data_IF_078228819326
#
_entry.id   IF_078228819326
#
_cell.length_a   1.000
_cell.length_b   1.000
_cell.length_c   1.000
_cell.angle_alpha   90.00
_cell.angle_beta   90.00
_cell.angle_gamma   90.00
#
_symmetry.space_group_name_H-M   'P 1'
#
loop_
_entity.id
_entity.type
_entity.pdbx_description
1 polymer ?
#
# COMPACT_ATOMS: atom_id res chain seq x y z
N UNK A 1 -10.23 -9.42 -8.07
CA UNK A 1 -9.47 -8.10 -7.39
C UNK A 1 -9.22 -7.12 -8.15
N UNK A 2 -9.49 -5.72 -7.60
CA UNK A 2 -9.67 -4.29 -7.97
C UNK A 2 -9.29 -3.55 -7.38
N UNK A 3 -8.50 -2.43 -8.02
CA UNK A 3 -8.30 -1.17 -7.39
C UNK A 3 -9.74 -0.39 -7.60
N UNK A 4 -10.31 0.43 -6.50
CA UNK A 4 -11.29 0.91 -6.54
C UNK A 4 -11.06 2.36 -5.88
N UNK A 5 -9.77 2.85 -5.36
CA UNK A 5 -9.44 3.81 -4.54
C UNK A 5 -8.15 4.02 -4.77
N UNK A 6 -7.62 5.48 -4.83
CA UNK A 6 -6.58 5.63 -5.37
C UNK A 6 -6.44 7.22 -4.61
N UNK A 7 -5.20 7.15 -3.58
CA UNK A 7 -4.86 8.71 -2.66
C UNK A 7 -3.82 8.81 -2.88
N UNK A 8 -3.27 10.52 -3.03
CA UNK A 8 -2.27 10.92 -2.97
C UNK A 8 -2.05 12.13 -2.17
N UNK A 9 -1.16 12.46 -1.80
CA UNK A 9 -0.92 14.10 -1.39
C UNK A 9 -0.14 15.54 -2.85
N UNK A 10 -0.12 14.86 -3.73
CA UNK A 10 0.67 15.57 -4.83
C UNK A 10 -0.81 16.28 -5.45
N UNK A 11 -0.93 18.01 -5.77
CA UNK A 11 -1.66 18.77 -6.22
C UNK A 11 -1.68 18.43 -7.72
N UNK A 12 -0.69 18.13 -8.35
CA UNK A 12 -0.93 17.81 -10.16
C UNK A 12 -1.48 16.23 -10.02
N UNK A 13 -0.67 15.44 -9.24
CA UNK A 13 -1.61 13.91 -9.29
C UNK A 13 -3.04 14.00 -8.64
N UNK A 14 -3.62 14.64 -7.85
CA UNK A 14 -5.06 14.45 -7.55
C UNK A 14 -5.90 14.88 -8.69
N UNK A 15 -7.00 14.10 -8.50
CA UNK A 15 -8.25 14.12 -9.66
C UNK A 15 -7.79 13.73 -10.93
N UNK A 16 -6.64 13.11 -11.02
CA UNK A 16 -6.28 12.67 -12.66
C UNK A 16 -7.05 11.12 -12.24
N UNK A 17 -7.36 10.45 -13.92
CA UNK A 17 -7.25 8.91 -13.47
C UNK A 17 -6.96 8.26 -13.72
N UNK A 18 -7.23 6.82 -13.43
CA UNK A 18 -6.08 6.00 -13.69
C UNK A 18 -6.65 4.89 -13.71
N UNK A 19 -6.63 4.51 -15.00
CA UNK A 19 -7.96 2.99 -15.47
C UNK A 19 -9.12 3.63 -15.44
N UNK A 20 -9.95 3.09 -14.22
CA UNK A 20 -10.97 3.19 -13.66
C UNK A 20 -11.21 4.25 -12.50
N UNK A 21 -10.12 4.38 -11.80
CA UNK A 21 -9.84 5.11 -10.84
C UNK A 21 -9.58 6.34 -10.50
N UNK A 22 -10.64 7.50 -9.59
CA UNK A 22 -9.65 9.04 -9.35
C UNK A 22 -9.02 8.79 -8.22
N UNK A 23 -7.74 9.37 -8.62
CA UNK A 23 -7.46 10.10 -7.00
C UNK A 23 -7.62 10.92 -6.47
N UNK A 24 -7.69 10.43 -4.96
CA UNK A 24 -8.43 11.63 -4.10
C UNK A 24 -7.25 11.90 -3.25
N UNK A 25 -7.59 13.57 -2.76
CA UNK A 25 -6.55 14.81 -1.85
C UNK A 25 -6.64 12.95 -0.28
N UNK A 26 -5.60 13.37 -0.05
CA UNK A 26 -4.99 12.03 0.91
C UNK A 26 -5.99 12.59 2.53
N UNK A 27 -6.43 13.98 2.61
CA UNK A 27 -7.59 14.27 3.10
C UNK A 27 -8.35 13.58 3.54
N UNK A 28 -9.13 12.89 2.36
CA UNK A 28 -10.45 12.06 1.94
C UNK A 28 -10.10 10.30 2.74
N UNK A 29 -8.75 10.02 3.05
CA UNK A 29 -8.52 8.76 2.74
C UNK A 29 -9.08 8.22 3.82
N UNK A 30 -9.57 8.65 5.81
CA UNK A 30 -10.23 7.97 6.44
C UNK A 30 -11.95 7.55 6.30
N UNK A 31 -12.20 8.87 5.84
CA UNK A 31 -13.68 9.31 5.30
C UNK A 31 -13.99 8.25 4.45
N UNK A 32 -13.67 8.07 3.11
CA UNK A 32 -13.55 6.94 2.22
C UNK A 32 -13.59 5.55 2.93
N UNK A 33 -12.14 5.42 3.28
CA UNK A 33 -12.16 3.97 3.78
C UNK A 33 -13.05 3.61 4.64
N UNK A 34 -13.85 4.24 5.63
CA UNK A 34 -14.93 3.89 6.55
C UNK A 34 -16.48 3.73 5.78
N UNK A 35 -16.44 4.62 4.64
CA UNK A 35 -17.50 4.89 3.70
C UNK A 35 -17.69 3.83 2.89
N UNK A 36 -16.66 3.21 1.99
CA UNK A 36 -16.98 2.21 1.33
C UNK A 36 -16.38 1.07 1.68
N UNK A 37 -16.07 0.92 3.31
CA UNK A 37 -15.63 -0.42 3.81
C UNK A 37 -14.48 -1.28 3.54
N UNK A 38 -13.86 -0.38 3.12
CA UNK A 38 -12.23 -0.96 2.23
C UNK A 38 -11.85 -1.83 3.33
N UNK A 39 -11.73 -2.73 3.75
CA UNK A 39 -10.72 -3.82 4.37
C UNK A 39 -8.91 -3.87 4.14
N UNK A 40 -8.47 -4.15 3.01
CA UNK A 40 -7.14 -3.95 2.53
C UNK A 40 -6.87 -2.71 1.62
N UNK A 41 -5.52 -2.33 1.84
CA UNK A 41 -4.30 -1.34 1.57
C UNK A 41 -3.32 -1.74 0.61
N UNK A 42 -2.77 -0.58 -0.37
CA UNK A 42 -1.39 -1.33 -0.95
C UNK A 42 -0.78 -0.27 -0.39
N UNK A 43 0.15 -0.37 0.34
CA UNK A 43 1.20 0.88 1.19
C UNK A 43 2.18 1.37 -0.34
N UNK A 44 2.60 2.32 -0.32
CA UNK A 44 3.46 2.86 -1.83
C UNK A 44 4.27 3.72 -1.71
N UNK A 45 3.82 4.62 -0.32
CA UNK A 45 4.29 5.72 0.01
C UNK A 45 5.80 6.09 0.73
N UNK A 46 6.56 6.58 0.33
CA UNK A 46 7.94 7.13 0.71
C UNK A 46 8.02 6.84 2.97
N UNK A 47 9.18 6.02 2.75
CA UNK A 47 9.58 5.50 4.40
C UNK A 47 9.31 6.62 5.49
N UNK A 48 9.99 7.92 5.37
CA UNK A 48 9.36 8.71 6.41
C UNK A 48 8.26 9.13 6.44
N UNK A 49 6.92 8.45 5.89
CA UNK A 49 5.05 8.78 6.23
C UNK A 49 4.90 7.63 6.20
N UNK A 50 5.43 6.23 6.06
CA UNK A 50 4.94 5.05 6.01
C UNK A 50 4.37 4.71 7.12
N UNK A 51 4.95 4.62 8.09
CA UNK A 51 4.00 4.65 9.69
C UNK A 51 2.97 5.41 9.78
N UNK A 52 2.94 6.93 9.35
CA UNK A 52 1.88 7.58 9.84
C UNK A 52 0.60 7.44 9.01
N UNK A 53 1.00 7.24 7.51
CA UNK A 53 -0.29 6.55 7.12
C UNK A 53 -0.71 5.24 7.77
N UNK A 54 0.06 4.13 8.05
CA UNK A 54 -0.47 3.02 8.31
C UNK A 54 -1.11 3.24 10.08
N UNK A 55 -0.74 4.12 10.31
CA UNK A 55 -1.79 4.30 12.17
C UNK A 55 -3.09 5.02 11.60
N UNK A 56 -3.17 5.68 10.69
CA UNK A 56 -4.24 6.43 9.81
C UNK A 56 -5.26 5.05 8.81
N UNK A 57 -4.70 4.60 8.39
CA UNK A 57 -5.20 2.96 7.68
C UNK A 57 -5.89 2.24 8.95
N UNK A 58 -5.29 2.26 10.04
CA UNK A 58 -5.77 1.31 10.96
C UNK A 58 -6.62 2.29 11.83
N UNK A 59 -6.53 3.12 11.70
CA UNK A 59 -7.52 4.41 12.68
C UNK A 59 -8.88 4.22 11.77
N UNK A 60 -8.91 4.01 10.08
CA UNK A 60 -9.72 4.01 9.40
C UNK A 60 -10.62 2.45 9.17
N UNK A 61 -10.11 1.35 10.06
CA UNK A 61 -10.51 0.25 10.22
C UNK A 61 -9.68 -0.63 9.42
N UNK A 62 -8.81 -0.63 8.27
CA UNK A 62 -8.22 -1.45 7.67
C UNK A 62 -7.65 -2.48 8.42
N UNK A 63 -7.82 -3.53 7.64
CA UNK A 63 -7.28 -4.75 8.31
C UNK A 63 -6.10 -6.18 7.62
N UNK A 64 -6.19 -5.77 6.26
CA UNK A 64 -4.70 -5.86 5.55
C UNK A 64 -4.22 -4.96 5.27
N UNK A 65 -2.61 -4.69 5.10
CA UNK A 65 -1.91 -3.81 4.56
C UNK A 65 -0.86 -4.87 3.72
N UNK A 66 -0.71 -4.44 2.30
CA UNK A 66 0.50 -4.45 1.62
C UNK A 66 0.95 -3.64 1.44
N UNK A 67 2.63 -3.65 2.18
CA UNK A 67 3.22 -2.65 2.07
C UNK A 67 4.48 -2.96 1.34
N UNK A 68 4.82 -1.99 0.56
CA UNK A 68 6.20 -1.95 -0.72
C UNK A 68 6.64 -0.70 -0.06
N UNK A 69 6.70 -0.18 1.24
CA UNK A 69 7.77 0.87 1.47
C UNK A 69 8.86 0.34 1.89
N UNK A 70 10.10 0.94 1.61
CA UNK A 70 10.69 0.26 2.51
C UNK A 70 11.24 0.06 3.88
N UNK A 71 10.68 0.41 4.60
CA UNK A 71 10.37 0.27 5.97
C UNK A 71 9.69 -0.76 6.28
N UNK A 72 10.09 -1.12 7.61
CA UNK A 72 8.52 -1.96 8.40
C UNK A 72 8.14 -1.53 9.07
N UNK A 73 6.50 -1.25 8.58
CA UNK A 73 5.51 -0.47 9.82
C UNK A 73 5.00 -1.41 11.26
N UNK A 74 4.69 -0.39 11.92
CA UNK A 74 4.09 -1.11 13.39
C UNK A 74 2.41 -1.21 13.11
N UNK A 75 1.61 -2.28 13.27
CA UNK A 75 0.47 -1.80 13.24
C UNK A 75 -0.14 -2.86 14.89
N UNK A 76 -1.11 -3.05 15.04
CA UNK A 76 -1.94 -3.74 16.51
C UNK A 76 -2.12 -5.33 15.86
N UNK A 77 -1.94 -6.03 16.64
CA UNK A 77 -2.19 -7.66 16.11
C UNK A 77 -3.62 -8.04 15.60
N UNK A 78 -4.59 -7.35 15.65
CA UNK A 78 -5.53 -7.05 14.55
C UNK A 78 -5.41 -6.81 12.76
N UNK A 79 -4.28 -6.14 12.64
CA UNK A 79 -4.35 -5.68 11.44
C UNK A 79 -3.35 -6.94 10.71
N UNK A 80 -3.12 -7.07 9.79
CA UNK A 80 -2.49 -7.91 9.00
C UNK A 80 -1.60 -7.37 7.43
N UNK A 81 -0.02 -7.03 7.89
CA UNK A 81 0.70 -6.44 7.18
C UNK A 81 1.22 -7.19 6.68
N UNK A 82 1.63 -7.26 4.92
CA UNK A 82 2.48 -8.32 4.23
C UNK A 82 3.47 -7.44 3.51
N UNK A 83 4.61 -7.57 3.89
CA UNK A 83 6.05 -6.89 3.28
C UNK A 83 6.36 -7.31 1.63
N UNK A 84 6.12 -6.61 1.25
CA UNK A 84 6.54 -6.81 -0.72
C UNK A 84 7.76 -6.47 -0.96
N UNK A 85 8.81 -6.78 -0.87
CA UNK A 85 10.91 -6.66 -1.09
C UNK A 85 10.80 -7.14 -2.47
N UNK A 86 10.53 -6.40 -3.86
CA UNK A 86 10.81 -6.60 -5.09
C UNK A 86 12.98 -7.32 -5.02
N UNK A 87 13.35 -6.56 -3.85
CA UNK A 87 14.69 -7.09 -4.27
C UNK A 87 15.17 -8.26 -3.89
N UNK A 88 14.32 -8.79 -2.83
CA UNK A 88 14.65 -10.38 -2.22
C UNK A 88 13.62 -11.14 -2.98
N UNK A 89 12.66 -11.27 -4.08
CA UNK A 89 12.01 -11.57 -5.01
C UNK A 89 12.88 -12.01 -6.14
N UNK A 90 14.05 -10.33 -6.74
CA UNK A 90 14.51 -10.56 -7.65
C UNK A 90 15.76 -11.89 -7.60
N UNK A 91 16.19 -11.26 -6.32
CA UNK A 91 17.91 -12.01 -6.25
C UNK A 91 17.23 -13.43 -5.92
N UNK A 92 16.40 -13.81 -5.28
CA UNK A 92 15.68 -15.09 -5.40
C UNK A 92 15.38 -16.23 -6.70
N UNK A 93 15.01 -15.24 -7.61
CA UNK A 93 14.53 -15.44 -9.13
C UNK A 93 16.62 -15.89 -9.61
N UNK A 94 17.28 -14.62 -9.56
CA UNK A 94 18.86 -14.40 -10.11
C UNK A 94 19.18 -16.02 -9.80
N UNK A 95 18.80 -16.57 -8.27
CA UNK A 95 19.65 -17.22 -7.23
C UNK A 95 19.03 -18.95 -8.30
N UNK A 96 17.68 -19.00 -8.70
CA UNK A 96 17.22 -20.23 -9.05
C UNK A 96 18.29 -19.78 -10.63
N UNK A 97 17.90 -18.97 -11.48
CA UNK A 97 18.49 -18.98 -12.88
C UNK A 97 19.81 -19.34 -12.81
N UNK A 98 20.63 -19.01 -11.82
CA UNK A 98 21.98 -18.95 -11.49
C UNK A 98 22.57 -20.85 -11.11
N UNK A 99 21.67 -21.70 -10.65
CA UNK A 99 21.46 -22.91 -10.03
C UNK A 99 20.82 -24.14 -11.05
N UNK A 100 19.83 -23.28 -11.45
CA UNK A 100 18.99 -24.25 -12.34
C UNK A 100 18.66 -24.35 -13.40
N UNK A 101 19.03 -22.94 -14.39
CA UNK A 101 19.27 -23.23 -15.72
C UNK A 101 20.16 -24.53 -16.31
N UNK A 102 19.35 -25.04 -16.97
CA UNK A 102 20.10 -26.38 -18.05
C UNK A 102 20.46 -25.31 -19.28
#
# INVERSE_FOLDING_TARGET
MTITEAFDVKEDVIGQKIGNVIVKDNDELITTLKKEEIDVVILTTPERVAQKVADELVQAGVKGILNFTPGRINTPSDVQVHQIDLGIELQSLLFFMKNYSE
#
